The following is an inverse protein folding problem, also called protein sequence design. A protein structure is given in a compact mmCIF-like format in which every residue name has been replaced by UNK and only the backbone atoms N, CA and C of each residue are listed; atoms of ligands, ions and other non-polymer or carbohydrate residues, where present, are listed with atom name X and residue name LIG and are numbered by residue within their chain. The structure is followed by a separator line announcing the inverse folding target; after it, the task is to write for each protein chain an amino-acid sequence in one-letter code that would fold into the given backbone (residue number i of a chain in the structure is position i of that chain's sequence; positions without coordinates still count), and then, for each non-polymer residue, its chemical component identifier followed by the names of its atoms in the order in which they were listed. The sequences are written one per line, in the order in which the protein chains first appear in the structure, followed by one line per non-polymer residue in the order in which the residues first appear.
data_IF_442570729776
#
_entry.id   IF_442570729776
#
_cell.length_a   1.000
_cell.length_b   1.000
_cell.length_c   1.000
_cell.angle_alpha   90.00
_cell.angle_beta   90.00
_cell.angle_gamma   90.00
#
_symmetry.space_group_name_H-M   'P 1'
#
loop_
_entity.id
_entity.type
_entity.pdbx_description
1 polymer ?
#
# COMPACT_ATOMS: atom_id res chain seq x y z
N UNK A 1 -2.04 12.15 -48.29
CA UNK A 1 -3.20 12.00 -49.28
C UNK A 1 -3.36 10.12 -49.25
N UNK A 2 -4.33 9.85 -48.60
CA UNK A 2 -5.07 8.47 -48.77
C UNK A 2 -6.43 8.68 -48.08
N UNK A 3 -7.80 8.66 -48.66
CA UNK A 3 -9.19 8.51 -48.09
C UNK A 3 -9.11 7.27 -48.32
N UNK A 4 -9.72 6.18 -47.34
CA UNK A 4 -10.45 5.41 -47.96
C UNK A 4 -12.20 5.47 -47.08
N UNK A 5 -12.88 5.50 -47.78
CA UNK A 5 -14.30 5.64 -47.84
C UNK A 5 -15.34 4.10 -47.57
N UNK A 6 -16.04 4.40 -46.33
CA UNK A 6 -17.40 4.04 -46.60
C UNK A 6 -17.47 1.62 -46.15
N UNK A 7 -18.47 1.07 -46.88
CA UNK A 7 -19.66 1.91 -46.61
C UNK A 7 -20.83 1.11 -45.90
N UNK A 8 -22.18 1.38 -45.66
CA UNK A 8 -23.42 0.89 -44.86
C UNK A 8 -23.68 0.33 -45.53
N UNK A 9 -24.54 -1.08 -44.41
CA UNK A 9 -25.20 -1.83 -45.27
C UNK A 9 -26.27 -1.51 -44.02
N UNK A 10 -27.63 -2.09 -44.19
CA UNK A 10 -28.83 -1.73 -43.63
C UNK A 10 -29.19 -2.76 -43.05
N UNK A 11 -30.54 -2.53 -42.07
CA UNK A 11 -31.40 -3.13 -42.19
C UNK A 11 -32.16 -4.55 -41.62
N UNK A 12 -32.94 -5.02 -40.78
CA UNK A 12 -33.39 -5.61 -40.70
C UNK A 12 -34.58 -5.67 -39.74
N UNK A 13 -35.67 -4.87 -39.92
CA UNK A 13 -37.14 -5.26 -39.21
C UNK A 13 -37.53 -6.34 -38.90
N UNK A 14 -38.10 -7.26 -37.71
CA UNK A 14 -38.53 -8.43 -37.34
C UNK A 14 -40.00 -7.87 -36.44
N UNK A 15 -40.52 -7.46 -36.74
CA UNK A 15 -41.49 -8.07 -36.24
C UNK A 15 -42.12 -9.04 -35.72
N UNK A 16 -42.22 -9.38 -34.40
CA UNK A 16 -43.07 -10.48 -33.91
C UNK A 16 -43.61 -10.79 -32.33
N UNK A 17 -44.96 -10.27 -32.03
CA UNK A 17 -45.55 -11.23 -31.59
C UNK A 17 -46.03 -11.02 -30.05
N UNK A 18 -46.83 -10.71 -29.61
CA UNK A 18 -47.22 -10.97 -28.63
C UNK A 18 -47.93 -11.69 -27.88
N UNK A 19 -47.02 -12.34 -27.04
CA UNK A 19 -47.09 -13.63 -25.97
C UNK A 19 -47.49 -13.05 -24.65
N UNK A 20 -48.85 -12.95 -24.35
CA UNK A 20 -49.85 -12.94 -23.28
C UNK A 20 -48.93 -13.88 -22.23
N UNK A 21 -47.89 -13.58 -21.29
CA UNK A 21 -47.16 -14.02 -19.98
C UNK A 21 -47.86 -13.91 -19.35
N UNK A 22 -47.64 -14.56 -18.18
CA UNK A 22 -48.37 -14.35 -16.47
C UNK A 22 -47.54 -13.43 -15.95
N UNK A 23 -47.60 -12.27 -15.11
CA UNK A 23 -47.06 -11.95 -14.48
C UNK A 23 -45.80 -12.71 -13.58
N UNK A 24 -44.68 -12.76 -13.66
CA UNK A 24 -43.53 -13.69 -12.96
C UNK A 24 -44.11 -13.02 -11.52
N UNK A 25 -44.58 -13.99 -10.60
CA UNK A 25 -44.91 -13.93 -9.40
C UNK A 25 -43.16 -12.78 -8.56
N UNK A 26 -43.09 -12.14 -8.39
CA UNK A 26 -42.35 -11.62 -7.63
C UNK A 26 -41.12 -12.54 -6.45
N UNK A 27 -40.47 -12.74 -7.22
CA UNK A 27 -39.76 -13.58 -6.68
C UNK A 27 -38.58 -12.93 -5.44
N UNK A 28 -38.87 -13.13 -3.90
CA UNK A 28 -38.39 -12.03 -3.13
C UNK A 28 -37.14 -12.46 -3.16
N UNK A 29 -36.67 -11.38 -3.18
CA UNK A 29 -35.04 -10.87 -3.71
C UNK A 29 -34.46 -11.09 -2.36
N UNK A 30 -33.90 -12.07 -1.58
CA UNK A 30 -33.07 -12.15 0.03
C UNK A 30 -32.99 -10.77 -0.01
N UNK A 31 -32.85 -10.14 1.44
CA UNK A 31 -32.58 -9.18 1.50
C UNK A 31 -30.31 -9.41 2.01
N UNK A 32 -30.06 -8.78 0.91
CA UNK A 32 -28.59 -9.08 1.29
C UNK A 32 -28.26 -8.44 2.63
N UNK A 33 -28.01 -9.39 3.26
CA UNK A 33 -27.55 -9.62 4.76
C UNK A 33 -26.35 -8.21 4.65
N UNK A 34 -26.45 -6.88 4.88
CA UNK A 34 -25.39 -5.68 5.13
C UNK A 34 -24.22 -6.67 6.27
N UNK A 35 -23.41 -6.21 5.43
CA UNK A 35 -22.12 -7.10 5.97
C UNK A 35 -21.93 -6.09 7.94
N UNK A 36 -22.27 -6.87 8.49
CA UNK A 36 -21.97 -6.55 9.99
C UNK A 36 -20.26 -5.75 9.77
N UNK A 37 -20.47 -4.60 10.23
CA UNK A 37 -19.23 -3.96 10.71
C UNK A 37 -18.34 -4.73 11.51
N UNK A 38 -17.34 -4.97 11.18
CA UNK A 38 -16.22 -5.28 11.61
C UNK A 38 -15.77 -5.19 12.81
N UNK A 39 -15.95 -5.68 13.96
CA UNK A 39 -15.41 -4.79 15.44
C UNK A 39 -13.94 -4.28 15.01
N UNK A 40 -13.40 -3.40 15.78
CA UNK A 40 -12.02 -2.78 15.36
C UNK A 40 -11.13 -3.92 16.00
N UNK A 41 -10.02 -4.14 14.83
CA UNK A 41 -9.11 -4.95 15.51
C UNK A 41 -8.81 -4.73 16.71
N UNK A 42 -7.72 -5.39 17.66
CA UNK A 42 -7.18 -5.08 18.75
C UNK A 42 -5.50 -4.05 18.48
N UNK A 43 -4.91 -3.51 18.77
CA UNK A 43 -4.12 -3.04 18.44
C UNK A 43 -2.98 -3.84 18.53
N UNK A 44 -2.74 -4.05 17.29
CA UNK A 44 -0.77 -4.33 17.36
C UNK A 44 0.30 -4.02 18.04
N UNK A 45 0.40 -4.41 19.36
CA UNK A 45 1.47 -4.35 20.20
C UNK A 45 2.60 -4.27 20.57
N UNK A 46 2.95 -5.85 20.12
CA UNK A 46 3.90 -6.54 19.90
C UNK A 46 5.43 -6.31 20.00
N UNK A 47 5.12 -5.61 18.68
CA UNK A 47 5.90 -4.74 17.79
C UNK A 47 6.72 -3.29 18.58
N UNK A 48 5.85 -2.76 19.51
CA UNK A 48 5.91 -1.71 19.87
C UNK A 48 7.35 -0.92 20.55
N UNK A 49 7.96 -0.65 20.65
CA UNK A 49 8.81 -0.01 20.77
C UNK A 49 10.20 0.65 19.91
N UNK A 50 10.91 1.31 20.03
CA UNK A 50 11.96 1.94 19.30
C UNK A 50 12.69 1.58 18.73
N UNK A 51 13.25 1.48 17.46
CA UNK A 51 14.39 0.66 16.69
C UNK A 51 15.26 2.11 15.55
N UNK A 52 16.93 1.25 16.09
CA UNK A 52 17.29 2.33 15.07
C UNK A 52 18.05 1.44 14.24
N UNK A 53 18.72 2.07 13.29
CA UNK A 53 19.45 1.02 12.67
C UNK A 53 19.80 2.24 10.84
N UNK A 54 20.93 2.01 9.95
CA UNK A 54 21.63 2.82 8.80
C UNK A 54 20.66 1.96 7.96
N UNK A 55 20.45 3.08 6.49
CA UNK A 55 20.11 2.97 5.01
C UNK A 55 21.63 2.50 4.36
N UNK A 56 21.05 1.68 3.71
CA UNK A 56 22.21 1.62 2.42
C UNK A 56 22.26 1.30 1.11
N UNK A 57 22.73 1.94 0.40
CA UNK A 57 22.42 1.69 -1.09
C UNK A 57 22.67 0.81 -2.15
N UNK A 58 21.19 0.05 -2.68
CA UNK A 58 21.50 -1.11 -3.06
C UNK A 58 22.10 -1.30 -4.42
N UNK A 59 23.18 -1.76 -4.80
CA UNK A 59 24.33 -1.69 -5.63
C UNK A 59 23.71 -1.89 -7.15
N UNK A 60 22.26 -2.67 -7.45
CA UNK A 60 21.99 -2.51 -8.64
C UNK A 60 21.23 -1.29 -8.66
N UNK A 61 21.07 -0.26 -7.84
CA UNK A 61 20.39 0.97 -7.72
C UNK A 61 21.35 1.94 -7.78
N UNK A 62 22.55 1.61 -8.40
CA UNK A 62 23.55 2.71 -8.12
C UNK A 62 23.98 4.12 -8.82
N UNK A 63 23.10 3.98 -9.88
CA UNK A 63 23.48 4.96 -11.25
C UNK A 63 22.35 5.91 -10.61
N UNK A 64 22.67 7.27 -10.29
CA UNK A 64 22.35 8.72 -10.21
C UNK A 64 21.83 8.40 -8.65
N UNK A 65 21.90 7.55 -7.92
CA UNK A 65 21.29 7.68 -6.44
C UNK A 65 22.31 8.22 -5.53
N UNK A 66 22.23 9.04 -4.67
CA UNK A 66 23.32 9.19 -3.88
C UNK A 66 23.66 8.16 -2.69
N UNK A 67 24.24 7.97 -2.41
CA UNK A 67 25.02 7.15 -1.01
C UNK A 67 24.03 7.64 0.04
N UNK A 68 23.57 6.89 0.86
CA UNK A 68 22.60 6.78 1.95
C UNK A 68 23.72 7.97 2.94
N UNK A 69 23.71 9.13 3.84
CA UNK A 69 24.23 9.61 5.19
C UNK A 69 24.62 8.24 5.83
N UNK A 70 25.67 8.20 6.60
CA UNK A 70 25.79 6.94 7.58
C UNK A 70 25.59 7.70 9.13
N UNK A 71 24.20 7.49 9.21
CA UNK A 71 23.74 7.93 10.28
C UNK A 71 22.36 6.82 10.44
N UNK A 72 22.24 6.78 11.53
CA UNK A 72 21.57 5.91 12.17
C UNK A 72 20.01 6.48 11.89
N UNK A 73 18.80 6.01 11.24
CA UNK A 73 17.83 6.62 11.40
C UNK A 73 16.67 5.72 12.55
N UNK A 74 16.09 6.49 13.06
CA UNK A 74 15.14 6.14 14.47
C UNK A 74 13.35 5.56 13.70
N UNK A 75 13.19 4.57 14.27
CA UNK A 75 11.38 4.40 13.53
C UNK A 75 10.71 4.13 15.43
N UNK A 76 9.84 4.50 15.47
CA UNK A 76 9.04 4.41 16.34
C UNK A 76 7.75 3.50 16.22
N UNK A 77 7.28 2.66 17.16
CA UNK A 77 5.95 1.64 16.73
C UNK A 77 5.56 1.91 18.38
N UNK A 78 3.89 2.19 17.82
CA UNK A 78 3.17 2.07 18.97
C UNK A 78 1.85 1.66 18.76
N UNK A 79 0.96 0.90 18.86
CA UNK A 79 -0.33 0.39 18.68
C UNK A 79 -0.55 0.07 17.61
N UNK A 80 0.16 -0.33 16.34
CA UNK A 80 0.11 -1.08 15.12
C UNK A 80 0.51 0.21 14.38
N UNK A 81 0.95 1.39 14.87
CA UNK A 81 0.75 2.76 13.73
C UNK A 81 3.20 2.60 14.02
N UNK A 82 3.67 2.83 12.95
CA UNK A 82 4.66 2.99 12.52
C UNK A 82 4.93 4.58 12.38
N UNK A 83 6.35 5.29 12.88
CA UNK A 83 6.68 6.77 12.65
C UNK A 83 8.69 6.56 12.43
N UNK A 84 8.65 6.66 11.17
CA UNK A 84 10.76 6.85 10.80
C UNK A 84 10.86 8.07 10.73
N UNK A 85 11.47 8.44 11.03
CA UNK A 85 12.67 9.89 11.17
C UNK A 85 13.67 9.53 10.06
N UNK A 86 13.64 10.35 8.50
CA UNK A 86 14.43 10.04 7.53
C UNK A 86 15.42 11.13 7.74
N UNK A 87 15.02 12.38 8.02
CA UNK A 87 15.89 13.37 8.37
C UNK A 87 15.58 14.34 9.37
N UNK A 88 15.48 14.51 10.47
CA UNK A 88 15.58 14.96 11.61
C UNK A 88 15.46 16.62 11.36
N UNK A 89 16.36 16.95 10.27
CA UNK A 89 16.62 18.30 10.12
C UNK A 89 15.69 19.45 9.52
N UNK A 90 15.27 18.75 8.58
CA UNK A 90 13.88 19.07 7.74
C UNK A 90 12.73 18.52 8.13
N UNK A 91 12.61 17.78 9.33
CA UNK A 91 11.58 17.06 10.01
C UNK A 91 10.69 16.28 9.30
N UNK A 92 11.39 15.44 8.19
CA UNK A 92 11.00 14.51 6.90
C UNK A 92 10.55 13.01 7.89
N UNK A 93 9.59 12.80 8.07
CA UNK A 93 8.53 11.72 8.80
C UNK A 93 8.13 10.55 8.47
N UNK A 94 8.68 9.66 8.35
CA UNK A 94 7.31 8.40 6.93
C UNK A 94 6.05 7.90 8.59
N UNK A 95 4.92 7.89 7.93
CA UNK A 95 4.23 7.44 8.63
C UNK A 95 3.59 6.35 7.96
N UNK A 96 2.84 5.29 8.76
CA UNK A 96 2.34 4.44 8.19
C UNK A 96 1.90 2.98 9.49
N UNK A 97 1.56 2.00 9.15
CA UNK A 97 1.16 0.99 10.08
C UNK A 97 2.04 -0.27 9.99
N UNK A 98 1.65 -1.07 10.93
CA UNK A 98 2.29 -2.26 11.69
C UNK A 98 1.29 -3.36 11.53
N UNK A 99 1.45 -4.49 10.37
CA UNK A 99 0.07 -5.45 10.33
C UNK A 99 0.70 -6.48 11.21
N UNK A 100 -0.37 -7.68 11.63
CA UNK A 100 -0.48 -8.40 12.83
C UNK A 100 0.69 -9.44 12.62
N UNK A 101 1.11 -9.24 11.13
CA UNK A 101 2.24 -10.81 10.94
C UNK A 101 3.67 -10.19 10.99
N UNK A 102 3.79 -8.67 11.37
CA UNK A 102 4.95 -7.27 11.67
C UNK A 102 4.98 -7.27 9.89
N UNK A 103 4.40 -6.97 9.17
CA UNK A 103 4.75 -6.33 8.28
C UNK A 103 4.75 -4.74 8.68
N UNK A 104 5.60 -3.73 7.86
CA UNK A 104 5.82 -2.71 7.81
C UNK A 104 5.36 -1.80 6.48
N UNK A 105 4.15 -1.01 6.76
CA UNK A 105 4.47 0.07 5.17
C UNK A 105 4.42 1.27 5.87
N UNK A 106 5.38 2.25 5.48
CA UNK A 106 5.33 3.77 5.96
C UNK A 106 5.68 4.88 4.94
N UNK A 107 4.84 5.97 4.55
CA UNK A 107 5.22 6.88 3.66
C UNK A 107 5.49 7.83 4.08
N UNK A 108 5.94 8.60 3.22
CA UNK A 108 5.43 10.36 3.05
C UNK A 108 4.09 10.60 2.69
N UNK A 109 4.16 11.75 3.27
CA UNK A 109 2.59 12.37 3.42
C UNK A 109 2.45 13.01 2.13
N UNK A 110 3.32 13.86 1.61
CA UNK A 110 2.91 14.89 0.50
C UNK A 110 3.60 13.92 -0.75
N UNK A 111 4.59 13.63 -0.35
CA UNK A 111 5.42 12.17 -1.52
C UNK A 111 5.11 11.09 -2.05
N UNK A 112 3.90 10.19 -1.97
CA UNK A 112 4.03 8.82 -1.93
C UNK A 112 4.86 8.38 -2.65
N UNK A 113 6.13 8.21 -3.56
CA UNK A 113 7.13 7.87 -3.87
C UNK A 113 8.09 7.49 -2.97
N UNK A 114 8.41 8.25 -1.87
CA UNK A 114 9.42 8.27 -0.84
C UNK A 114 8.29 7.31 0.36
N UNK A 115 8.92 6.03 0.27
CA UNK A 115 8.34 4.97 1.58
C UNK A 115 9.62 3.79 1.77
N UNK A 116 8.93 3.57 2.53
CA UNK A 116 9.46 2.46 3.55
C UNK A 116 8.52 0.92 3.68
N UNK A 117 8.75 -0.05 3.43
CA UNK A 117 8.25 -1.38 3.36
C UNK A 117 9.11 -2.35 3.89
N UNK A 118 9.00 -3.57 4.70
CA UNK A 118 9.32 -4.24 5.12
C UNK A 118 9.04 -5.35 6.10
N UNK A 119 9.72 -6.05 7.07
CA UNK A 119 8.99 -6.82 8.28
C UNK A 119 9.71 -6.69 9.53
N UNK A 120 9.35 -6.72 10.65
CA UNK A 120 9.71 -7.18 11.90
C UNK A 120 10.11 -8.99 11.69
N UNK A 121 11.09 -9.16 12.68
CA UNK A 121 11.24 -10.75 12.52
C UNK A 121 11.05 -10.70 14.05
N UNK A 122 11.06 -12.05 14.28
CA UNK A 122 10.59 -12.63 15.67
C UNK A 122 11.71 -12.16 17.28
N UNK A 123 13.06 -11.79 16.10
CA UNK A 123 13.79 -11.49 17.20
C UNK A 123 13.96 -9.62 17.73
N UNK A 124 13.07 -9.14 17.20
CA UNK A 124 12.63 -7.76 17.18
C UNK A 124 13.76 -6.95 15.99
N UNK A 125 14.29 -7.04 15.55
CA UNK A 125 14.45 -6.54 14.25
C UNK A 125 13.67 -6.63 13.03
N UNK A 126 13.93 -4.83 12.67
CA UNK A 126 13.44 -4.56 11.39
C UNK A 126 14.16 -4.87 10.10
N UNK A 127 13.82 -5.16 9.06
CA UNK A 127 14.68 -5.77 7.18
C UNK A 127 13.59 -5.28 6.71
N UNK A 128 14.11 -4.03 5.92
CA UNK A 128 12.97 -3.83 4.76
C UNK A 128 13.82 -3.42 3.29
N UNK A 129 13.09 -2.10 2.69
CA UNK A 129 13.05 -1.38 1.65
C UNK A 129 12.59 0.01 1.85
N UNK A 130 13.77 1.21 1.35
CA UNK A 130 13.35 2.46 1.74
C UNK A 130 13.52 2.92 0.21
N UNK A 131 12.34 3.60 -0.18
CA UNK A 131 12.62 4.35 -2.11
C UNK A 131 12.38 5.46 -1.28
N UNK A 132 12.77 6.40 -2.83
CA UNK A 132 12.67 7.25 -2.80
C UNK A 132 12.89 8.35 -4.74
N UNK A 133 12.00 8.43 -4.68
CA UNK A 133 11.59 8.34 -6.27
C UNK A 133 12.59 7.14 -7.24
N UNK A 134 13.23 7.14 -7.52
CA UNK A 134 14.40 5.74 -8.34
C UNK A 134 15.16 5.07 -7.40
N UNK A 135 15.20 5.81 -6.35
CA UNK A 135 16.52 5.02 -5.63
C UNK A 135 16.21 4.18 -4.49
N UNK A 136 16.66 3.55 -3.83
CA UNK A 136 16.64 1.89 -2.97
C UNK A 136 17.29 1.92 -2.36
N UNK A 137 16.99 1.34 -0.68
CA UNK A 137 18.26 1.62 0.17
C UNK A 137 17.68 0.41 0.99
N UNK A 138 18.58 -0.37 1.56
CA UNK A 138 18.24 -1.54 2.28
C UNK A 138 17.93 -0.75 3.36
N UNK A 139 17.13 -1.06 4.30
CA UNK A 139 16.86 -1.22 5.79
C UNK A 139 17.34 -1.57 6.74
N UNK A 140 17.85 -1.63 8.18
CA UNK A 140 18.18 -2.63 9.21
C UNK A 140 18.25 -1.71 10.61
N UNK A 141 17.02 -2.25 11.37
CA UNK A 141 17.15 -1.83 12.50
C UNK A 141 17.20 -2.69 13.64
N UNK A 142 17.49 -2.37 14.35
CA UNK A 142 17.43 -3.19 16.01
C UNK A 142 16.24 -2.62 16.75
N UNK A 143 16.10 -3.56 17.95
CA UNK A 143 15.34 -2.37 18.70
C UNK A 143 15.84 -1.96 19.88
N UNK A 144 15.72 -0.95 20.38
CA UNK A 144 16.87 -0.25 21.22
C UNK A 144 15.58 -0.23 22.24
N UNK A 145 16.34 -0.23 24.19
CA UNK A 145 15.66 -0.04 25.04
C UNK A 145 15.67 1.38 25.22
#
# INVERSE_FOLDING_TARGET
MIRVLAPFSAAALLLAACGNEPPPSAATTPARASPAAAAPAAPVTRFDGRYAGPLALLPDRTRRCPEAPNVEREMTVRNGRASLVLNPQVQQVLTGTVGADGSVRVADSLDRTIATSGAFDGSGSFQGEHRSGLCAYSVRMTKRD
#
